data_IF_838765030772
#
_entry.id   IF_838765030772
#
_cell.length_a   1.000
_cell.length_b   1.000
_cell.length_c   1.000
_cell.angle_alpha   90.00
_cell.angle_beta   90.00
_cell.angle_gamma   90.00
#
_symmetry.space_group_name_H-M   'P 1'
#
loop_
_entity.id
_entity.type
_entity.pdbx_description
1 polymer ?
#
# COMPACT_ATOMS: atom_id res chain seq x y z
N UNK A 1 -7.43 -7.35 21.76
CA UNK A 1 -7.08 -7.08 19.97
C UNK A 1 -8.85 -7.03 19.43
N UNK A 2 -9.24 -6.17 18.88
CA UNK A 2 -10.53 -6.07 18.11
C UNK A 2 -10.23 -7.14 16.96
N UNK A 3 -11.38 -7.75 16.48
CA UNK A 3 -11.04 -8.16 15.45
C UNK A 3 -11.77 -7.54 14.24
N UNK A 4 -11.96 -8.22 13.16
CA UNK A 4 -12.89 -7.42 12.12
C UNK A 4 -14.20 -8.06 11.83
N UNK A 5 -14.87 -7.58 11.75
CA UNK A 5 -16.47 -7.21 11.70
C UNK A 5 -16.96 -6.93 9.95
N UNK A 6 -18.18 -6.86 9.88
CA UNK A 6 -19.00 -6.85 8.66
C UNK A 6 -19.44 -5.17 8.74
N UNK A 7 -18.80 -4.61 9.58
CA UNK A 7 -19.24 -2.82 9.90
C UNK A 7 -17.66 -2.01 10.13
N UNK A 8 -17.00 -2.86 10.60
CA UNK A 8 -15.38 -2.00 10.64
C UNK A 8 -14.17 -3.08 10.49
N UNK A 9 -13.24 -2.82 10.44
CA UNK A 9 -11.60 -3.60 10.41
C UNK A 9 -11.49 -3.25 11.70
N UNK A 10 -10.42 -4.35 12.16
CA UNK A 10 -9.85 -4.71 13.50
C UNK A 10 -8.42 -3.98 13.72
N UNK A 11 -8.74 -4.49 15.10
CA UNK A 11 -7.49 -3.70 15.67
C UNK A 11 -5.43 -4.13 14.43
N UNK A 12 -5.76 -5.35 14.14
CA UNK A 12 -4.74 -5.76 13.57
C UNK A 12 -4.47 -4.78 11.99
N UNK A 13 -5.95 -5.18 11.51
CA UNK A 13 -6.03 -4.80 10.39
C UNK A 13 -5.86 -3.15 9.84
N UNK A 14 -6.30 -2.24 10.93
CA UNK A 14 -5.68 -1.01 10.80
C UNK A 14 -4.27 -0.65 10.97
N UNK A 15 -3.83 -1.63 11.97
CA UNK A 15 -2.43 -1.22 12.20
C UNK A 15 -1.37 -1.60 10.81
N UNK A 16 -1.26 -2.87 10.64
CA UNK A 16 -1.33 -2.99 9.08
C UNK A 16 -1.46 -2.05 7.76
N UNK A 17 -2.59 -1.84 7.73
CA UNK A 17 -2.95 -0.52 6.97
C UNK A 17 -1.98 0.80 7.47
N UNK A 18 -2.21 1.44 8.23
CA UNK A 18 -1.68 2.30 8.69
C UNK A 18 -0.03 2.40 8.69
N UNK A 19 0.34 1.73 9.21
CA UNK A 19 1.90 1.28 9.37
C UNK A 19 2.70 1.06 7.68
N UNK A 20 1.91 0.67 7.12
CA UNK A 20 1.73 0.55 5.07
C UNK A 20 2.06 1.95 4.74
N UNK A 21 0.71 2.41 5.38
CA UNK A 21 0.85 4.15 4.48
C UNK A 21 1.97 4.77 4.76
N UNK A 22 2.43 4.38 6.14
CA UNK A 22 3.50 5.44 6.74
C UNK A 22 4.65 5.12 6.16
N UNK A 23 4.74 3.81 5.70
CA UNK A 23 6.05 3.66 5.02
C UNK A 23 5.80 3.99 3.43
N UNK A 24 4.57 3.91 2.73
CA UNK A 24 4.90 4.10 1.85
C UNK A 24 5.33 5.53 1.41
N UNK A 25 4.70 6.24 1.97
CA UNK A 25 4.81 8.08 2.27
C UNK A 25 6.18 8.26 2.46
N UNK A 26 6.97 6.95 3.18
CA UNK A 26 8.71 7.45 3.22
C UNK A 26 9.40 7.00 2.36
N UNK A 27 8.64 6.20 1.84
CA UNK A 27 9.30 5.35 0.31
C UNK A 27 9.26 6.83 -0.61
N UNK A 28 8.18 7.16 -0.81
CA UNK A 28 7.84 8.27 -1.87
C UNK A 28 8.93 9.87 -1.17
N UNK A 29 9.09 9.64 -0.18
CA UNK A 29 9.79 11.06 0.28
C UNK A 29 10.71 10.96 -0.12
N UNK A 30 11.49 10.01 0.61
CA UNK A 30 12.58 9.73 0.17
C UNK A 30 13.34 9.63 -0.98
N UNK A 31 13.04 9.22 -1.97
CA UNK A 31 12.81 8.88 -3.30
C UNK A 31 12.72 10.19 -4.03
N UNK A 32 11.77 11.42 -3.87
CA UNK A 32 11.82 12.21 -4.14
C UNK A 32 12.94 13.50 -3.78
N UNK A 33 13.46 13.17 -2.24
CA UNK A 33 14.24 13.59 -1.41
C UNK A 33 16.09 13.55 -2.42
N UNK A 34 16.14 12.60 -2.67
CA UNK A 34 17.16 12.44 -3.21
C UNK A 34 17.35 12.47 -4.84
N UNK A 35 16.40 12.55 -5.38
CA UNK A 35 16.14 13.18 -6.79
C UNK A 35 16.00 14.85 -7.04
N UNK A 36 15.97 15.38 -5.89
CA UNK A 36 16.20 16.86 -5.99
C UNK A 36 17.55 17.51 -5.05
N UNK A 37 17.84 16.50 -4.29
CA UNK A 37 19.50 16.92 -3.75
C UNK A 37 20.24 15.91 -3.85
N UNK A 38 20.92 15.42 -5.12
CA UNK A 38 22.06 14.48 -4.86
C UNK A 38 22.96 14.26 -3.55
N UNK A 39 22.78 14.99 -2.97
CA UNK A 39 23.52 15.02 -1.35
C UNK A 39 22.83 13.61 -0.51
N UNK A 40 21.44 13.69 -0.23
CA UNK A 40 20.49 12.81 0.38
C UNK A 40 20.44 11.45 -0.13
N UNK A 41 21.53 10.70 -1.08
CA UNK A 41 21.49 9.27 -1.73
C UNK A 41 21.67 8.24 -0.40
N UNK A 42 22.27 8.74 0.68
CA UNK A 42 22.06 8.05 1.47
C UNK A 42 21.13 7.40 2.21
N UNK A 43 20.13 7.99 1.98
CA UNK A 43 18.55 7.48 2.51
C UNK A 43 18.34 6.03 1.25
N UNK A 44 18.83 6.30 0.11
CA UNK A 44 19.07 4.53 -0.87
C UNK A 44 19.00 3.41 0.10
N UNK A 45 19.42 3.68 1.29
CA UNK A 45 19.48 2.31 2.17
C UNK A 45 18.69 1.89 2.98
N UNK A 46 17.90 3.17 3.64
CA UNK A 46 17.09 3.29 4.63
C UNK A 46 15.48 2.72 3.70
N UNK A 47 15.49 3.50 1.92
CA UNK A 47 14.30 3.26 0.94
C UNK A 47 14.45 1.62 1.00
N UNK A 48 15.57 1.01 0.83
CA UNK A 48 15.76 -0.11 0.07
C UNK A 48 15.25 -1.33 1.42
N UNK A 49 15.35 -0.78 2.64
CA UNK A 49 15.12 -1.60 4.20
C UNK A 49 13.19 -1.24 4.08
N UNK A 50 12.96 -0.03 3.98
CA UNK A 50 11.56 0.27 4.37
C UNK A 50 10.49 -1.14 3.10
N UNK A 51 11.38 -0.60 1.73
CA UNK A 51 11.11 -1.81 0.69
C UNK A 51 10.60 -3.21 0.93
N UNK A 52 12.00 -3.42 1.80
CA UNK A 52 11.71 -5.03 1.76
C UNK A 52 10.72 -5.33 3.33
N UNK A 53 10.42 -4.97 3.98
CA UNK A 53 9.34 -4.39 5.38
C UNK A 53 8.27 -3.91 4.61
N UNK A 54 8.07 -3.64 3.74
CA UNK A 54 6.66 -3.05 2.97
C UNK A 54 6.32 -4.82 2.37
N UNK A 55 7.33 -5.35 1.37
CA UNK A 55 6.99 -6.81 1.10
C UNK A 55 6.05 -7.74 1.97
N UNK A 56 7.14 -7.81 2.87
CA UNK A 56 6.55 -9.04 4.42
C UNK A 56 5.04 -8.09 4.94
N UNK A 57 4.96 -7.03 5.25
CA UNK A 57 3.86 -6.30 5.35
C UNK A 57 2.92 -6.39 4.67
N UNK A 58 3.08 -6.47 3.32
CA UNK A 58 1.91 -6.89 2.41
C UNK A 58 1.55 -8.22 2.39
N UNK A 59 2.95 -9.43 2.29
CA UNK A 59 2.33 -10.47 2.37
C UNK A 59 1.46 -10.43 3.91
N UNK A 60 1.82 -10.72 4.39
CA UNK A 60 1.25 -10.78 6.23
C UNK A 60 -0.33 -9.95 5.75
N UNK A 61 -0.81 -9.11 5.70
CA UNK A 61 -1.71 -8.66 5.55
C UNK A 61 -2.70 -9.29 4.33
N UNK A 62 -1.92 -9.56 3.46
CA UNK A 62 -2.72 -10.39 2.42
C UNK A 62 -3.14 -11.61 2.59
N UNK A 63 -2.46 -12.26 3.62
CA UNK A 63 -2.44 -13.45 4.65
C UNK A 63 -3.83 -13.60 5.33
N UNK A 64 -3.69 -12.31 6.26
CA UNK A 64 -4.72 -11.72 7.33
C UNK A 64 -5.88 -11.64 6.64
N UNK A 65 -5.95 -10.56 4.99
CA UNK A 65 -7.27 -10.53 4.03
C UNK A 65 -7.86 -12.12 4.24
N UNK A 66 -7.22 -12.88 3.62
CA UNK A 66 -8.00 -14.04 2.93
C UNK A 66 -8.07 -14.89 4.37
N UNK A 67 -7.81 -14.83 5.84
CA UNK A 67 -8.55 -15.51 6.92
C UNK A 67 -9.98 -14.46 7.52
N UNK A 68 -9.88 -13.52 7.34
CA UNK A 68 -11.00 -12.68 7.44
C UNK A 68 -12.21 -12.25 6.32
N UNK A 69 -11.99 -13.22 5.16
CA UNK A 69 -13.05 -12.53 3.52
C UNK A 69 -14.31 -12.52 4.13
N UNK A 70 -14.84 -13.11 5.22
CA UNK A 70 -16.39 -13.57 5.56
C UNK A 70 -16.20 -12.27 6.52
N UNK A 71 -15.83 -11.81 6.97
CA UNK A 71 -15.52 -10.61 8.06
C UNK A 71 -15.82 -9.21 7.14
N UNK A 72 -14.97 -9.33 6.24
CA UNK A 72 -15.27 -7.87 5.43
C UNK A 72 -16.15 -7.09 5.39
N UNK A 73 -15.79 -5.86 5.40
CA UNK A 73 -17.52 -5.09 5.01
C UNK A 73 -17.65 -5.50 3.46
N UNK A 74 -19.16 -5.01 3.16
CA UNK A 74 -19.35 -5.40 1.83
C UNK A 74 -18.79 -3.95 1.15
N UNK A 75 -18.83 -4.69 -0.37
CA UNK A 75 -18.41 -3.60 -1.59
C UNK A 75 -18.52 -4.02 -2.88
N UNK A 76 -18.72 -3.19 -3.56
CA UNK A 76 -19.29 -3.13 -5.23
C UNK A 76 -17.89 -3.92 -6.21
N UNK A 77 -18.34 -4.31 -6.82
CA UNK A 77 -17.65 -5.03 -7.95
C UNK A 77 -16.41 -4.50 -7.98
N UNK A 78 -16.13 -2.97 -8.13
CA UNK A 78 -15.51 -1.67 -8.30
C UNK A 78 -14.23 -1.71 -7.31
N UNK A 79 -14.75 -1.78 -5.99
CA UNK A 79 -14.04 -1.02 -5.23
C UNK A 79 -12.97 -2.86 -4.72
N UNK A 80 -13.79 -3.69 -5.03
CA UNK A 80 -13.08 -5.00 -4.80
C UNK A 80 -11.80 -5.33 -6.12
N UNK A 81 -11.86 -4.95 -7.45
CA UNK A 81 -11.27 -4.54 -8.47
C UNK A 81 -9.99 -4.00 -8.18
N UNK A 82 -10.36 -2.34 -8.06
CA UNK A 82 -9.53 -1.46 -7.45
C UNK A 82 -8.78 -2.04 -6.14
N UNK A 83 -9.22 -2.84 -5.17
CA UNK A 83 -8.01 -3.17 -4.29
C UNK A 83 -7.51 -4.75 -4.43
N UNK A 84 -8.02 -5.21 -5.38
CA UNK A 84 -7.38 -6.38 -5.81
C UNK A 84 -5.87 -5.90 -6.96
N UNK A 85 -6.08 -4.69 -7.87
CA UNK A 85 -5.01 -4.13 -8.32
C UNK A 85 -4.00 -3.26 -7.12
N UNK A 86 -4.32 -2.81 -6.07
CA UNK A 86 -3.82 -2.32 -5.11
C UNK A 86 -2.77 -3.45 -4.24
N UNK A 87 -3.38 -4.65 -4.06
CA UNK A 87 -2.44 -5.75 -3.55
C UNK A 87 -1.54 -6.30 -4.96
N UNK A 88 -2.17 -6.05 -6.29
CA UNK A 88 -1.29 -6.73 -7.01
C UNK A 88 -0.13 -5.73 -7.47
N UNK A 89 -0.26 -4.40 -7.03
CA UNK A 89 1.11 -3.29 -7.28
C UNK A 89 1.58 -3.23 -5.93
N UNK A 90 1.39 -3.59 -4.39
CA UNK A 90 1.77 -3.66 -3.34
C UNK A 90 2.77 -4.92 -3.44
N UNK A 91 2.59 -5.46 -4.02
CA UNK A 91 3.38 -6.58 -4.76
C UNK A 91 4.47 -6.47 -5.38
N UNK A 92 4.02 -5.95 -6.48
CA UNK A 92 5.32 -5.60 -8.04
C UNK A 92 6.08 -4.55 -7.81
N UNK A 93 5.69 -3.38 -7.33
CA UNK A 93 6.58 -2.55 -6.75
C UNK A 93 7.64 -2.51 -6.08
N UNK A 94 7.88 -3.14 -4.98
CA UNK A 94 8.76 -3.88 -4.24
C UNK A 94 9.57 -4.92 -4.67
N UNK A 95 9.12 -5.76 -5.18
CA UNK A 95 9.43 -6.73 -6.33
C UNK A 95 10.49 -6.53 -6.83
N UNK A 96 9.75 -5.49 -7.75
CA UNK A 96 10.75 -4.84 -8.93
C UNK A 96 12.14 -3.95 -8.44
N UNK A 97 11.62 -3.32 -7.34
CA UNK A 97 12.88 -2.93 -6.29
C UNK A 97 13.75 -3.69 -5.69
N UNK A 98 13.29 -5.16 -5.38
CA UNK A 98 14.85 -6.25 -4.59
C UNK A 98 14.99 -6.35 -6.26
N UNK A 99 14.68 -6.92 -7.57
CA UNK A 99 14.89 -7.39 -8.60
C UNK A 99 16.02 -6.34 -9.64
N UNK A 100 15.72 -5.21 -9.21
CA UNK A 100 16.87 -4.13 -10.12
C UNK A 100 18.30 -4.39 -8.74
N UNK A 101 18.00 -4.78 -7.40
CA UNK A 101 19.21 -5.01 -6.62
C UNK A 101 20.39 -5.85 -7.08
N UNK A 102 19.27 -7.19 -7.98
CA UNK A 102 20.48 -8.39 -8.40
C UNK A 102 20.30 -8.21 -10.13
N UNK A 103 20.24 -7.04 -10.60
CA UNK A 103 20.38 -6.44 -11.74
C UNK A 103 18.99 -7.47 -12.70
N UNK A 104 18.43 -7.96 -12.57
CA UNK A 104 17.56 -8.74 -13.15
C UNK A 104 16.48 -7.96 -14.19
N UNK A 105 15.67 -8.55 -15.09
CA UNK A 105 14.97 -7.36 -16.27
C UNK A 105 14.02 -6.64 -15.75
N UNK A 106 12.94 -7.61 -14.68
CA UNK A 106 11.84 -6.84 -13.99
C UNK A 106 12.24 -5.18 -13.12
N UNK A 107 13.51 -5.32 -12.58
CA UNK A 107 13.90 -4.33 -11.99
C UNK A 107 13.88 -3.14 -12.80
N UNK A 108 13.35 -2.47 -14.22
CA UNK A 108 13.64 -1.72 -15.08
C UNK A 108 12.07 -0.97 -15.04
N UNK A 109 11.20 -2.14 -14.54
CA UNK A 109 9.55 -1.58 -13.78
C UNK A 109 9.74 -0.74 -13.08
N UNK A 110 10.73 -1.11 -11.91
CA UNK A 110 9.68 -0.52 -10.62
C UNK A 110 9.37 0.97 -10.47
N UNK A 111 10.20 2.07 -11.67
CA UNK A 111 9.97 3.69 -11.55
C UNK A 111 8.49 3.67 -11.76
N UNK A 112 8.26 2.78 -12.86
CA UNK A 112 6.51 2.69 -13.64
C UNK A 112 5.46 2.12 -13.00
N UNK A 113 6.23 1.41 -12.05
CA UNK A 113 5.01 0.16 -11.45
C UNK A 113 4.83 1.08 -9.69
N UNK A 114 5.98 2.03 -9.17
CA UNK A 114 5.85 3.02 -8.06
C UNK A 114 5.24 4.15 -8.89
N UNK A 115 5.02 4.83 -9.63
CA UNK A 115 4.09 6.04 -10.52
C UNK A 115 2.97 5.09 -10.43
N UNK A 116 2.81 4.48 -10.89
CA UNK A 116 1.22 3.43 -11.22
C UNK A 116 0.80 3.39 -9.42
N UNK A 117 1.53 2.97 -8.74
CA UNK A 117 1.26 2.68 -7.39
C UNK A 117 0.73 3.95 -7.01
N UNK A 118 0.99 4.81 -6.95
CA UNK A 118 0.92 6.33 -5.81
C UNK A 118 -0.56 6.66 -6.53
N UNK A 119 -0.53 6.74 -8.18
CA UNK A 119 -1.80 7.07 -9.25
C UNK A 119 -2.84 6.48 -8.59
N UNK A 120 -3.05 4.71 -8.55
CA UNK A 120 -3.78 4.03 -7.96
C UNK A 120 -4.17 4.22 -6.14
N UNK A 121 -3.35 4.78 -5.38
CA UNK A 121 -3.13 4.86 -4.19
C UNK A 121 -3.51 6.46 -3.82
N UNK A 122 -3.73 7.72 -4.67
CA UNK A 122 -4.24 8.64 -5.21
C UNK A 122 -5.90 8.68 -5.50
N UNK A 123 -5.83 8.09 -6.22
CA UNK A 123 -7.26 7.31 -6.58
C UNK A 123 -7.99 7.21 -5.24
N UNK A 124 -7.39 5.87 -4.82
CA UNK A 124 -8.33 5.54 -3.52
C UNK A 124 -8.50 6.56 -2.50
N UNK A 125 -7.65 7.47 -1.90
CA UNK A 125 -7.95 7.86 -1.31
C UNK A 125 -8.83 9.19 -1.53
N UNK A 126 -8.83 9.39 -2.88
CA UNK A 126 -9.94 10.79 -3.28
C UNK A 126 -11.38 9.79 -3.22
N UNK A 127 -11.24 8.63 -3.67
CA UNK A 127 -12.75 7.69 -3.60
C UNK A 127 -13.34 7.62 -2.07
N UNK A 128 -12.71 7.21 -1.23
CA UNK A 128 -12.84 7.45 0.01
C UNK A 128 -13.41 8.84 0.71
N UNK A 129 -12.89 9.35 0.49
CA UNK A 129 -12.88 11.26 0.61
C UNK A 129 -14.82 11.27 0.01
N UNK A 130 -15.10 10.93 -1.35
CA UNK A 130 -15.88 11.46 -2.33
C UNK A 130 -17.11 10.54 -1.58
N UNK A 131 -17.07 8.71 -0.94
CA UNK A 131 -18.09 8.08 -0.31
C UNK A 131 -18.34 8.85 0.62
N UNK A 132 -16.99 9.37 1.63
CA UNK A 132 -17.67 9.82 3.12
C UNK A 132 -18.39 11.28 2.47
N UNK A 133 -18.31 12.02 1.69
CA UNK A 133 -19.23 12.97 1.41
C UNK A 133 -20.83 12.56 0.64
N UNK A 134 -20.59 12.02 0.52
CA UNK A 134 -22.29 11.17 -0.18
C UNK A 134 -22.92 10.24 1.28
N UNK A 135 -22.29 10.51 2.68
CA UNK A 135 -22.41 9.46 3.67
C UNK A 135 -22.40 8.65 3.95
N UNK A 136 -21.61 8.11 3.15
CA UNK A 136 -21.19 6.37 2.53
C UNK A 136 -20.48 6.66 4.29
N UNK A 137 -20.67 5.67 5.55
CA UNK A 137 -19.30 5.97 6.39
C UNK A 137 -18.73 4.74 6.24
N UNK A 138 -17.71 5.07 4.83
CA UNK A 138 -16.57 4.25 4.59
C UNK A 138 -15.07 4.59 5.21
N UNK A 139 -14.75 6.00 5.68
CA UNK A 139 -13.38 6.70 6.06
C UNK A 139 -13.71 5.48 7.74
N UNK A 140 -14.73 5.99 8.46
CA UNK A 140 -15.09 5.20 9.79
C UNK A 140 -14.67 3.89 9.99
N UNK A 141 -14.42 2.97 8.86
CA UNK A 141 -14.42 1.39 8.88
C UNK A 141 -12.55 1.26 9.19
N UNK A 142 -11.93 2.58 8.92
CA UNK A 142 -10.55 2.77 9.19
C UNK A 142 -10.01 3.28 9.93
N UNK A 143 -11.37 3.43 11.01
CA UNK A 143 -10.96 4.51 12.53
C UNK A 143 -10.40 4.03 13.82
#
# INVERSE_FOLDING_TARGET
MKPDTTLRYGTLTRLFHWGMAACYLFMFATALAWNLDGSLKFLIGAHKAAGVLLLLMTFARFLWALKNLRRRPEGSLKAKLGHLALYALMFAAPASGMARQFEAPFGAAHGALAFLLLLLVGGHIAMTVLHQRKGEAVLQRMA
#
